data_IF_608772195677
#
_entry.id   IF_608772195677
#
_cell.length_a   1.000
_cell.length_b   1.000
_cell.length_c   1.000
_cell.angle_alpha   90.00
_cell.angle_beta   90.00
_cell.angle_gamma   90.00
#
_symmetry.space_group_name_H-M   'P 1'
#
loop_
_entity.id
_entity.type
_entity.pdbx_description
1 polymer ?
#
# COMPACT_ATOMS: atom_id res chain seq x y z
N UNK A 1 8.95 -0.60 10.91
CA UNK A 1 8.84 -1.47 9.88
C UNK A 1 8.03 -2.19 10.00
N UNK A 2 7.72 -2.61 9.14
CA UNK A 2 6.79 -4.47 9.04
C UNK A 2 7.13 -5.01 8.29
N UNK A 3 7.12 -6.60 8.69
CA UNK A 3 7.55 -7.55 7.96
C UNK A 3 6.48 -8.66 7.57
N UNK A 4 6.63 -8.82 6.07
CA UNK A 4 5.25 -9.62 5.38
C UNK A 4 5.68 -10.05 4.87
N UNK A 5 5.61 -11.81 4.95
CA UNK A 5 6.07 -13.14 3.67
C UNK A 5 7.66 -12.80 3.20
N UNK A 6 8.41 -12.24 4.64
CA UNK A 6 9.52 -12.16 4.37
C UNK A 6 10.46 -10.62 3.88
N UNK A 7 9.67 -10.13 3.38
CA UNK A 7 9.93 -8.57 3.43
C UNK A 7 9.69 -7.13 3.84
N UNK A 8 10.16 -6.28 4.10
CA UNK A 8 10.28 -5.44 4.73
C UNK A 8 9.40 -4.24 4.65
N UNK A 9 8.54 -4.12 4.82
CA UNK A 9 7.59 -2.36 3.99
C UNK A 9 7.77 -1.99 5.43
N UNK A 10 7.25 0.21 5.03
CA UNK A 10 7.51 0.94 5.96
C UNK A 10 6.23 1.55 6.03
N UNK A 11 5.65 1.94 6.41
CA UNK A 11 3.86 2.46 6.77
C UNK A 11 4.91 4.24 6.16
N UNK A 12 3.97 4.40 4.97
CA UNK A 12 4.06 5.21 5.02
C UNK A 12 3.15 6.33 4.72
N UNK A 13 1.86 6.35 4.58
CA UNK A 13 0.31 6.38 4.97
C UNK A 13 -0.36 6.23 5.41
N UNK A 14 -1.32 6.40 6.36
CA UNK A 14 -1.67 5.76 7.52
C UNK A 14 -3.48 7.20 7.42
N UNK A 15 -4.55 6.99 6.97
CA UNK A 15 -5.43 7.82 7.28
C UNK A 15 -6.74 7.01 8.41
N UNK A 16 -6.76 7.80 8.43
CA UNK A 16 -7.82 7.83 10.15
C UNK A 16 -7.87 5.64 10.74
N UNK A 17 -6.09 5.79 10.95
CA UNK A 17 -6.14 4.70 11.75
C UNK A 17 -6.50 3.30 10.68
N UNK A 18 -6.52 3.35 9.96
CA UNK A 18 -6.67 1.84 8.72
C UNK A 18 -5.93 0.96 8.48
N UNK A 19 -4.55 1.14 9.38
CA UNK A 19 -3.83 0.55 9.21
C UNK A 19 -3.76 -0.76 10.59
N UNK A 20 -4.43 -2.03 9.91
CA UNK A 20 -4.12 -3.40 11.00
C UNK A 20 -3.33 -4.17 10.55
N UNK A 21 -2.31 -5.08 11.46
CA UNK A 21 -1.22 -5.61 11.18
C UNK A 21 -1.70 -7.14 11.00
N UNK A 22 -2.46 -7.15 11.49
CA UNK A 22 -3.48 -8.84 11.87
C UNK A 22 -4.18 -9.19 10.47
N UNK A 23 -4.91 -7.90 10.09
CA UNK A 23 -5.78 -8.33 9.32
C UNK A 23 -5.30 -8.33 7.63
N UNK A 24 -3.67 -7.18 7.83
CA UNK A 24 -2.48 -6.82 6.70
C UNK A 24 -2.23 -8.69 6.61
N UNK A 25 -1.47 -9.35 7.62
CA UNK A 25 -1.36 -11.03 7.70
C UNK A 25 -1.96 -11.51 6.73
N UNK A 26 -3.24 -11.59 7.28
CA UNK A 26 -4.77 -12.53 7.20
C UNK A 26 -4.93 -12.71 5.51
N UNK A 27 -4.77 -11.07 4.95
CA UNK A 27 -4.91 -11.04 3.73
C UNK A 27 -3.84 -11.08 2.47
N UNK A 28 -2.94 -10.71 3.52
CA UNK A 28 -1.74 -10.33 2.09
C UNK A 28 -1.36 -11.88 1.84
N UNK A 29 -1.14 -11.82 0.17
CA UNK A 29 -0.47 -12.90 -0.76
C UNK A 29 0.53 -12.71 -1.16
N UNK A 30 1.51 -13.72 -1.62
CA UNK A 30 2.77 -13.35 -2.25
C UNK A 30 2.52 -13.00 -3.43
N UNK A 31 1.55 -12.61 -4.17
CA UNK A 31 1.66 -12.04 -5.69
C UNK A 31 1.88 -10.51 -5.55
N UNK A 32 1.18 -9.65 -4.05
CA UNK A 32 1.70 -8.46 -3.49
C UNK A 32 2.81 -8.13 -3.43
N UNK A 33 4.19 -8.94 -3.28
CA UNK A 33 5.36 -8.99 -2.90
C UNK A 33 6.08 -8.59 -3.89
N UNK A 34 5.91 -8.52 -5.32
CA UNK A 34 5.98 -8.03 -6.26
C UNK A 34 6.21 -6.80 -6.92
N UNK A 35 5.39 -5.99 -6.23
CA UNK A 35 4.98 -4.61 -6.32
C UNK A 35 5.95 -3.92 -5.16
N UNK A 36 5.84 -2.40 -5.82
CA UNK A 36 6.77 -1.48 -5.11
C UNK A 36 6.21 -1.15 -3.73
N UNK A 37 4.81 -0.69 -3.52
CA UNK A 37 4.03 -0.26 -2.96
C UNK A 37 2.86 -1.51 -2.83
N UNK A 38 2.09 -1.28 -1.52
CA UNK A 38 0.99 -1.91 -1.13
C UNK A 38 -0.67 -0.96 -0.53
N UNK A 39 -0.96 -0.74 -0.80
CA UNK A 39 -2.26 -0.31 -1.19
C UNK A 39 -3.40 -0.96 0.05
N UNK A 40 -3.51 -0.64 1.32
CA UNK A 40 -4.87 -1.57 1.96
C UNK A 40 -6.17 -0.40 2.27
N UNK A 41 -7.18 -0.60 1.41
CA UNK A 41 -8.38 -0.13 1.76
C UNK A 41 -9.57 -0.77 2.09
N UNK A 42 -10.31 -0.09 2.71
CA UNK A 42 -11.55 -0.59 4.01
C UNK A 42 -12.85 -0.45 3.29
N UNK A 43 -13.61 -1.36 2.27
CA UNK A 43 -14.66 -1.31 1.45
C UNK A 43 -15.65 -2.39 2.45
N UNK A 44 -16.69 -2.00 3.21
CA UNK A 44 -17.67 -2.33 4.10
C UNK A 44 -16.97 -3.33 4.95
N UNK A 45 -16.32 -2.73 6.19
CA UNK A 45 -15.35 -3.08 6.71
C UNK A 45 -14.56 -4.22 6.54
N UNK A 46 -14.41 -4.62 4.96
CA UNK A 46 -13.08 -5.57 4.49
C UNK A 46 -11.97 -5.28 3.83
N UNK A 47 -10.89 -5.90 4.74
CA UNK A 47 -9.77 -5.05 4.05
C UNK A 47 -9.59 -5.27 2.46
N UNK A 48 -9.39 -4.58 1.67
CA UNK A 48 -9.09 -5.36 0.43
C UNK A 48 -7.16 -4.54 0.27
N UNK A 49 -6.47 -5.38 -0.37
CA UNK A 49 -5.24 -4.94 -0.39
C UNK A 49 -4.93 -5.07 -2.04
N UNK A 50 -4.27 -3.91 -2.49
CA UNK A 50 -3.86 -3.19 -3.30
C UNK A 50 -2.28 -3.11 -4.04
N UNK A 51 -1.58 -3.71 -4.93
CA UNK A 51 -0.36 -3.61 -5.29
C UNK A 51 -0.19 -2.84 -6.85
N UNK A 52 1.21 -1.55 -6.23
CA UNK A 52 1.13 -0.73 -7.23
C UNK A 52 2.48 -0.60 -7.35
N UNK A 53 3.45 -0.47 -8.57
CA UNK A 53 4.64 0.15 -8.81
C UNK A 53 5.06 1.38 -8.83
N UNK A 54 6.46 1.64 -8.98
CA UNK A 54 6.93 2.76 -8.33
C UNK A 54 6.85 3.78 -9.97
N UNK A 55 6.51 5.01 -10.02
CA UNK A 55 6.46 5.59 -11.15
C UNK A 55 7.67 6.16 -12.06
N UNK A 56 9.05 5.51 -11.46
CA UNK A 56 9.78 5.26 -12.03
C UNK A 56 10.22 4.37 -13.13
N UNK A 57 9.38 3.06 -13.48
CA UNK A 57 9.14 2.39 -14.53
C UNK A 57 8.49 2.60 -15.42
N UNK A 58 8.69 3.15 -16.57
CA UNK A 58 7.97 3.86 -17.75
C UNK A 58 7.22 2.30 -18.51
N UNK A 59 7.73 1.38 -18.03
CA UNK A 59 7.02 -0.06 -19.00
C UNK A 59 5.89 -0.22 -18.19
N UNK A 60 5.44 0.11 -17.09
CA UNK A 60 4.51 -0.50 -16.44
C UNK A 60 3.23 0.79 -16.96
N UNK A 61 1.85 -0.09 -16.65
CA UNK A 61 0.34 0.55 -16.96
C UNK A 61 0.67 1.24 -16.11
N UNK A 62 -0.02 2.70 -16.62
CA UNK A 62 -0.30 3.66 -15.30
C UNK A 62 -1.35 3.49 -14.34
N UNK A 63 -2.25 2.48 -14.74
CA UNK A 63 -3.24 2.55 -13.69
C UNK A 63 -2.72 1.34 -12.48
N UNK A 64 -1.14 1.19 -12.72
CA UNK A 64 -0.76 0.15 -11.74
C UNK A 64 0.26 0.53 -11.27
N UNK A 65 0.87 1.81 -11.38
CA UNK A 65 1.42 2.83 -10.83
C UNK A 65 0.66 4.08 -9.59
N UNK A 66 1.70 3.83 -8.30
CA UNK A 66 1.48 4.64 -7.33
C UNK A 66 0.79 5.98 -7.75
N UNK A 67 0.95 6.31 -8.24
CA UNK A 67 0.31 8.19 -8.77
C UNK A 67 -0.77 8.17 -9.19
N UNK A 68 -1.48 6.94 -9.64
CA UNK A 68 -2.91 6.30 -9.88
C UNK A 68 -3.31 6.16 -8.51
N UNK A 69 -2.69 6.20 -7.46
CA UNK A 69 -3.84 6.03 -6.10
C UNK A 69 -4.84 6.72 -5.70
N UNK A 70 -4.93 8.04 -6.23
CA UNK A 70 -5.87 8.73 -5.90
C UNK A 70 -7.08 8.75 -6.43
N UNK A 71 -7.03 8.54 -8.06
CA UNK A 71 -7.76 7.93 -8.82
C UNK A 71 -8.88 6.43 -8.05
N UNK A 72 -7.65 5.69 -8.03
CA UNK A 72 -8.33 4.43 -7.48
C UNK A 72 -8.73 4.51 -5.87
N UNK A 73 -8.10 5.44 -5.27
CA UNK A 73 -9.15 5.38 -3.90
C UNK A 73 -10.78 6.36 -4.40
N UNK A 74 -10.66 7.53 -5.36
CA UNK A 74 -11.76 7.80 -5.15
C UNK A 74 -12.41 6.61 -6.27
N UNK A 75 -12.82 5.90 -6.81
CA UNK A 75 -13.47 4.76 -7.94
C UNK A 75 -13.68 4.20 -6.04
N UNK A 76 -12.82 3.56 -5.84
CA UNK A 76 -13.50 2.13 -5.11
C UNK A 76 -13.35 2.92 -3.34
N UNK A 77 -12.77 2.77 -2.99
CA UNK A 77 -12.99 3.53 -1.37
C UNK A 77 -13.66 5.26 -1.23
N UNK A 78 -14.73 4.74 -1.30
CA UNK A 78 -16.10 5.67 -0.82
C UNK A 78 -15.78 7.20 0.25
N UNK A 79 -16.18 8.01 -0.39
CA UNK A 79 -15.15 9.61 0.64
C UNK A 79 -15.65 8.61 2.23
N UNK A 80 -14.47 9.20 2.80
CA UNK A 80 -13.99 9.09 3.74
C UNK A 80 -13.10 7.56 4.20
N UNK A 81 -13.46 6.59 3.65
CA UNK A 81 -13.07 5.17 4.30
C UNK A 81 -11.32 5.25 4.79
N UNK A 82 -11.46 4.34 5.50
CA UNK A 82 -9.30 4.40 6.13
C UNK A 82 -8.93 3.47 4.90
N UNK A 83 -7.81 3.91 4.99
CA UNK A 83 -6.86 3.03 4.27
C UNK A 83 -5.29 3.64 4.91
N UNK A 84 -4.42 2.57 4.38
CA UNK A 84 -3.09 2.83 4.44
C UNK A 84 -2.45 2.28 3.13
N UNK A 85 -0.73 3.03 3.35
CA UNK A 85 0.04 2.54 1.84
C UNK A 85 1.44 2.19 2.89
N UNK A 86 1.59 1.21 2.27
CA UNK A 86 3.02 0.26 2.62
C UNK A 86 3.77 0.38 1.62
N UNK A 87 5.36 1.28 1.53
CA UNK A 87 6.39 1.18 0.72
C UNK A 87 7.15 -0.28 0.96
N UNK A 88 7.68 -1.02 0.33
CA UNK A 88 8.37 -1.82 -0.03
C UNK A 88 10.21 -1.54 0.35
N UNK A 89 10.96 -1.78 1.29
CA UNK A 89 12.22 -0.91 1.22
C UNK A 89 12.68 -2.30 0.72
N UNK A 90 12.86 -1.65 -0.26
CA UNK A 90 14.45 -2.49 -1.25
C UNK A 90 15.57 -2.26 -1.06
N UNK A 91 16.35 -2.54 0.28
CA UNK A 91 17.59 -2.49 0.46
C UNK A 91 17.92 -1.05 1.02
N UNK A 92 17.56 -0.65 2.11
CA UNK A 92 17.97 0.73 3.04
C UNK A 92 18.66 1.94 2.61
N UNK A 93 17.14 3.18 2.01
CA UNK A 93 17.53 4.19 2.89
C UNK A 93 16.54 4.53 3.45
N UNK A 94 16.46 4.70 4.86
CA UNK A 94 15.17 5.42 5.23
C UNK A 94 15.04 6.72 5.30
N UNK A 95 13.50 7.17 4.46
CA UNK A 95 13.23 8.15 4.36
C UNK A 95 12.56 8.76 5.05
N UNK A 96 12.98 9.78 6.04
CA UNK A 96 12.85 10.66 7.43
C UNK A 96 11.63 10.92 7.41
N UNK A 97 10.66 10.13 8.32
CA UNK A 97 9.38 10.88 8.84
C UNK A 97 9.37 12.65 9.07
N UNK A 98 8.90 13.21 7.91
CA UNK A 98 8.64 14.43 8.40
C UNK A 98 7.52 15.09 9.08
N UNK A 99 7.83 15.66 10.26
CA UNK A 99 6.77 16.37 11.41
C UNK A 99 5.79 16.45 11.20
#
# INVERSE_FOLDING_TARGET
MIEISGKQYELIENVKEGFDEKALNERHSDILSKYDYIVGDWGYDQLRLKGFYSDQNHKTSLDAKIGALDDYLYEYCNFGCAYFVLQKIKGAKPKKSEE
#
